data_IF_920880745294
#
_entry.id   IF_920880745294
#
_cell.length_a   1.000
_cell.length_b   1.000
_cell.length_c   1.000
_cell.angle_alpha   90.00
_cell.angle_beta   90.00
_cell.angle_gamma   90.00
#
_symmetry.space_group_name_H-M   'P 1'
#
loop_
_entity.id
_entity.type
_entity.pdbx_description
1 polymer ?
#
# COMPACT_ATOMS: atom_id res chain seq x y z
N UNK A 1 14.70 20.74 -37.21
CA UNK A 1 14.86 21.10 -36.41
C UNK A 1 14.42 20.30 -35.20
N UNK A 2 15.51 19.74 -34.28
CA UNK A 2 14.80 18.90 -33.41
C UNK A 2 14.20 19.81 -32.00
N UNK A 3 13.09 19.11 -31.73
CA UNK A 3 12.18 19.61 -30.56
C UNK A 3 13.05 19.69 -29.55
N UNK A 4 13.33 20.67 -28.73
CA UNK A 4 13.31 21.28 -27.46
C UNK A 4 13.37 20.40 -26.43
N UNK A 5 14.60 19.89 -25.23
CA UNK A 5 14.40 19.16 -24.43
C UNK A 5 13.52 19.46 -23.32
N UNK A 6 12.57 18.86 -22.76
CA UNK A 6 12.06 19.42 -21.78
C UNK A 6 12.65 18.98 -20.31
N UNK A 7 13.04 19.88 -19.45
CA UNK A 7 13.20 19.56 -18.36
C UNK A 7 12.30 19.68 -17.26
N UNK A 8 12.26 19.05 -16.17
CA UNK A 8 11.33 18.27 -15.47
C UNK A 8 11.68 18.86 -14.05
N UNK A 9 11.11 19.39 -12.63
CA UNK A 9 12.11 19.88 -11.73
C UNK A 9 11.73 18.60 -10.89
N UNK A 10 12.89 18.38 -10.06
CA UNK A 10 12.85 17.27 -9.25
C UNK A 10 12.70 17.34 -7.36
N UNK A 11 11.82 16.53 -6.92
CA UNK A 11 11.40 16.72 -5.91
C UNK A 11 11.75 15.05 -5.23
N UNK A 12 11.45 15.52 -3.22
CA UNK A 12 12.29 14.58 -3.03
C UNK A 12 10.74 14.07 -2.05
N UNK A 13 10.57 12.57 -1.40
CA UNK A 13 9.62 11.89 -0.23
C UNK A 13 10.49 11.20 0.40
N UNK A 14 9.82 11.08 1.57
CA UNK A 14 10.06 9.84 2.35
C UNK A 14 9.82 8.87 2.66
N UNK A 15 9.43 7.52 2.16
CA UNK A 15 8.91 6.50 1.92
C UNK A 15 8.25 6.03 2.98
N UNK A 16 7.20 6.02 3.76
CA UNK A 16 6.56 5.21 4.90
C UNK A 16 7.24 4.43 5.50
N UNK A 17 7.33 3.04 5.40
CA UNK A 17 8.04 1.96 5.65
C UNK A 17 9.37 2.16 5.77
N UNK A 18 10.19 2.58 5.03
CA UNK A 18 11.61 2.33 5.28
C UNK A 18 12.59 3.89 5.70
N UNK A 19 11.48 4.33 5.78
CA UNK A 19 11.93 5.87 5.96
C UNK A 19 13.32 6.89 5.01
N UNK A 20 13.28 5.93 4.09
CA UNK A 20 13.88 6.34 2.83
C UNK A 20 14.08 7.38 2.57
N UNK A 21 14.69 7.86 1.82
CA UNK A 21 14.50 9.59 1.11
C UNK A 21 14.67 8.85 -0.29
N UNK A 22 13.92 9.15 -1.60
CA UNK A 22 13.95 9.23 -2.95
C UNK A 22 13.01 10.37 -3.90
N UNK A 23 14.17 10.32 -4.57
CA UNK A 23 13.99 11.67 -5.64
C UNK A 23 12.61 11.19 -6.83
N UNK A 24 12.35 11.99 -7.35
CA UNK A 24 11.42 11.23 -8.69
C UNK A 24 10.95 13.03 -9.00
N UNK A 25 10.27 12.70 -10.40
CA UNK A 25 9.30 14.32 -11.56
C UNK A 25 8.02 14.13 -11.30
N UNK A 26 7.44 14.78 -12.03
CA UNK A 26 5.67 14.87 -12.22
C UNK A 26 5.60 13.99 -13.41
N UNK A 27 4.71 13.40 -13.45
CA UNK A 27 3.84 12.62 -14.77
C UNK A 27 4.28 13.65 -15.90
N UNK A 28 4.71 13.01 -16.86
CA UNK A 28 3.95 13.99 -18.03
C UNK A 28 3.13 13.06 -19.13
N UNK A 29 2.70 13.94 -20.19
CA UNK A 29 1.36 13.05 -20.80
C UNK A 29 1.20 11.79 -20.94
N UNK A 30 2.48 11.09 -21.59
CA UNK A 30 3.08 9.97 -21.54
C UNK A 30 1.96 8.99 -20.09
N UNK A 31 2.69 9.44 -19.25
CA UNK A 31 2.21 8.58 -18.09
C UNK A 31 0.44 8.53 -17.86
N UNK A 32 0.21 10.20 -17.63
CA UNK A 32 -1.15 10.57 -17.35
C UNK A 32 -1.76 9.50 -18.94
N UNK A 33 -1.46 9.19 -20.05
CA UNK A 33 -2.21 8.67 -20.73
C UNK A 33 -2.61 6.99 -20.01
N UNK A 34 -0.91 6.20 -19.75
CA UNK A 34 -0.68 5.09 -19.18
C UNK A 34 -2.26 4.98 -18.09
N UNK A 35 -2.15 5.80 -16.96
CA UNK A 35 -3.07 5.90 -16.09
C UNK A 35 -4.53 5.98 -16.58
N UNK A 36 -5.09 7.26 -17.41
CA UNK A 36 -6.32 7.54 -17.95
C UNK A 36 -7.19 5.46 -18.68
N UNK A 37 -6.07 5.52 -19.56
CA UNK A 37 -6.44 3.76 -19.78
C UNK A 37 -6.94 3.10 -18.79
N UNK A 38 -6.10 2.98 -18.11
CA UNK A 38 -6.18 1.76 -16.98
C UNK A 38 -7.29 2.22 -16.22
N UNK A 39 -7.63 3.17 -16.01
CA UNK A 39 -9.00 3.78 -15.34
C UNK A 39 -10.16 3.37 -15.94
N UNK A 40 -10.07 3.86 -17.08
CA UNK A 40 -11.66 3.26 -18.06
C UNK A 40 -11.63 1.70 -18.24
N UNK A 41 -10.60 0.94 -18.03
CA UNK A 41 -10.93 -0.36 -18.08
C UNK A 41 -11.38 -1.16 -16.55
N UNK A 42 -11.17 -0.33 -15.31
CA UNK A 42 -11.73 -0.62 -14.59
C UNK A 42 -11.66 -2.05 -13.78
N UNK A 43 -10.19 -2.17 -13.83
CA UNK A 43 -9.91 -3.59 -13.50
C UNK A 43 -8.57 -2.81 -12.69
N UNK A 44 -8.71 -3.62 -11.10
CA UNK A 44 -8.07 -3.61 -10.35
C UNK A 44 -6.66 -3.93 -10.38
N UNK A 45 -6.23 -4.81 -11.43
CA UNK A 45 -4.88 -5.24 -11.10
C UNK A 45 -4.20 -4.69 -12.42
N UNK A 46 -4.86 -4.16 -13.58
CA UNK A 46 -4.20 -3.71 -14.84
C UNK A 46 -3.85 -1.70 -13.93
N UNK A 47 -4.90 -1.18 -13.17
CA UNK A 47 -4.95 0.04 -12.51
C UNK A 47 -3.22 -0.02 -11.35
N UNK A 48 -3.24 -1.24 -10.99
CA UNK A 48 -1.99 -1.22 -10.18
C UNK A 48 -0.66 -1.50 -10.72
N UNK A 49 -0.47 -2.21 -11.72
CA UNK A 49 0.37 -2.38 -12.62
C UNK A 49 0.77 -1.17 -13.25
N UNK A 50 -0.48 -0.61 -14.39
CA UNK A 50 0.01 0.99 -14.51
C UNK A 50 0.25 2.04 -13.47
N UNK A 51 -0.01 2.12 -12.08
CA UNK A 51 0.77 2.58 -11.09
C UNK A 51 2.08 2.46 -11.01
N UNK A 52 2.53 1.08 -11.30
CA UNK A 52 3.88 0.86 -10.99
C UNK A 52 4.49 0.86 -12.24
N UNK A 53 4.05 0.94 -13.35
CA UNK A 53 4.82 1.62 -14.58
C UNK A 53 5.66 2.71 -14.58
N UNK A 54 4.26 3.32 -13.92
CA UNK A 54 4.54 4.88 -13.94
C UNK A 54 5.53 5.22 -13.19
N UNK A 55 5.22 4.39 -11.91
CA UNK A 55 6.24 5.07 -10.79
C UNK A 55 7.42 4.66 -11.11
N UNK A 56 8.16 3.33 -11.91
CA UNK A 56 8.99 3.42 -11.98
C UNK A 56 9.68 4.21 -13.10
N UNK A 57 9.10 4.91 -14.10
CA UNK A 57 9.44 5.91 -14.46
C UNK A 57 9.13 7.37 -14.23
N UNK A 58 8.88 7.56 -13.00
CA UNK A 58 8.80 8.86 -12.36
C UNK A 58 10.16 9.01 -10.85
N UNK A 59 9.91 7.85 -10.55
CA UNK A 59 11.17 7.72 -9.46
C UNK A 59 12.64 7.92 -9.96
N UNK A 60 13.22 9.32 -9.78
CA UNK A 60 14.92 8.88 -10.04
C UNK A 60 16.01 7.82 -9.41
N UNK A 61 15.33 7.89 -8.36
CA UNK A 61 16.58 7.14 -7.12
C UNK A 61 16.07 5.26 -7.47
N UNK A 62 17.21 4.99 -7.52
CA UNK A 62 17.43 3.42 -7.72
C UNK A 62 16.74 2.70 -6.32
N UNK A 63 15.49 2.22 -6.32
CA UNK A 63 14.95 1.18 -5.72
C UNK A 63 14.92 -0.25 -6.14
N UNK A 64 14.69 -1.38 -5.00
CA UNK A 64 13.71 -2.32 -5.36
C UNK A 64 12.93 -2.60 -5.31
N UNK A 65 11.79 -2.03 -6.08
CA UNK A 65 10.21 -1.86 -6.23
C UNK A 65 9.30 -2.91 -5.61
N UNK A 66 10.40 -4.26 -5.85
CA UNK A 66 9.44 -5.08 -4.97
C UNK A 66 9.67 -5.63 -3.83
N UNK A 67 10.39 -4.71 -3.12
CA UNK A 67 10.67 -4.66 -1.71
C UNK A 67 9.30 -3.34 -0.91
N UNK A 68 8.75 -2.67 -1.88
CA UNK A 68 7.97 -1.43 -1.86
C UNK A 68 6.14 -2.86 -1.20
N UNK A 69 6.01 -2.03 0.11
CA UNK A 69 4.73 -2.39 0.50
C UNK A 69 3.68 -1.64 -0.66
N UNK A 70 2.71 -2.42 -0.38
CA UNK A 70 1.64 -1.55 -1.17
C UNK A 70 0.88 -0.22 -0.65
N UNK A 71 0.96 0.16 0.77
CA UNK A 71 1.11 1.58 1.25
C UNK A 71 1.84 2.17 0.31
N UNK A 72 2.78 2.15 0.72
CA UNK A 72 4.37 2.90 -0.10
C UNK A 72 3.88 3.06 -1.45
N UNK A 73 3.36 2.40 -1.90
CA UNK A 73 3.25 2.26 -3.11
C UNK A 73 2.28 3.30 -3.90
N UNK A 74 1.22 3.27 -2.70
CA UNK A 74 -0.30 4.45 -3.01
C UNK A 74 0.26 5.47 -2.36
N UNK A 75 1.10 5.62 -1.35
CA UNK A 75 1.17 7.07 -0.56
C UNK A 75 2.42 7.50 -2.12
N UNK A 76 3.29 6.98 -2.44
CA UNK A 76 4.29 7.36 -3.26
C UNK A 76 3.46 8.20 -4.54
N UNK A 77 2.34 7.20 -5.08
CA UNK A 77 1.70 7.66 -6.62
C UNK A 77 1.24 8.77 -5.96
N UNK A 78 0.38 8.82 -4.74
CA UNK A 78 -0.65 9.97 -4.49
C UNK A 78 -0.16 11.59 -4.24
N UNK A 79 1.18 11.28 -4.04
CA UNK A 79 2.56 12.35 -3.51
C UNK A 79 2.98 12.61 -4.97
N UNK A 80 2.93 12.11 -5.93
CA UNK A 80 3.55 12.47 -7.38
C UNK A 80 2.53 13.29 -8.04
N UNK A 81 1.35 12.06 -8.26
CA UNK A 81 -0.02 12.76 -8.85
C UNK A 81 -0.45 14.40 -8.26
N UNK A 82 -0.13 14.54 -7.00
CA UNK A 82 -0.52 15.67 -6.21
C UNK A 82 0.48 16.81 -7.21
N UNK A 83 1.34 16.56 -7.40
CA UNK A 83 2.43 17.52 -8.02
C UNK A 83 2.47 17.51 -9.70
N UNK A 84 1.62 16.92 -10.25
CA UNK A 84 1.42 16.13 -11.22
C UNK A 84 0.10 16.94 -12.16
N UNK A 85 -0.84 16.78 -11.31
CA UNK A 85 -2.24 16.99 -11.91
C UNK A 85 -3.32 17.63 -11.12
N UNK A 86 -3.42 17.46 -9.46
CA UNK A 86 -4.00 18.61 -8.28
C UNK A 86 -3.66 17.93 -7.01
N UNK A 87 -3.56 18.23 -6.07
CA UNK A 87 -2.95 18.62 -4.97
C UNK A 87 -4.94 18.08 -4.35
N UNK A 88 -5.65 18.12 -4.63
CA UNK A 88 -7.09 17.86 -4.05
C UNK A 88 -7.22 16.86 -5.04
N UNK A 89 -8.05 15.74 -4.07
CA UNK A 89 -8.68 14.85 -4.48
C UNK A 89 -10.54 15.06 -4.40
N UNK A 90 -10.76 14.42 -5.53
CA UNK A 90 -12.61 14.83 -5.40
C UNK A 90 -12.98 13.05 -6.23
N UNK A 91 -13.96 13.05 -4.86
CA UNK A 91 -14.76 11.50 -5.19
C UNK A 91 -16.30 11.58 -4.96
N UNK A 92 -16.68 10.77 -5.41
CA UNK A 92 -18.34 10.20 -5.11
C UNK A 92 -18.40 9.25 -3.65
N UNK A 93 -18.78 9.80 -2.44
CA UNK A 93 -19.23 8.65 -1.26
C UNK A 93 -20.83 8.69 -1.04
N UNK A 94 -21.10 7.45 -1.48
CA UNK A 94 -22.53 6.36 -0.91
C UNK A 94 -22.83 7.09 0.61
N UNK A 95 -23.76 7.57 0.80
CA UNK A 95 -24.06 7.89 2.44
C UNK A 95 -24.35 6.56 2.83
N UNK A 96 -23.64 6.13 3.91
CA UNK A 96 -24.18 5.20 4.79
C UNK A 96 -25.52 4.83 5.03
N UNK A 97 -26.54 5.65 6.26
CA UNK A 97 -27.58 5.78 6.31
C UNK A 97 -28.64 5.49 5.46
N UNK A 98 -28.73 5.73 3.85
CA UNK A 98 -29.47 5.64 2.76
C UNK A 98 -29.23 4.72 2.22
N UNK A 99 -27.82 4.22 2.25
CA UNK A 99 -27.23 3.53 1.05
C UNK A 99 -27.45 4.26 -0.64
N UNK A 100 -27.99 5.10 -1.07
CA UNK A 100 -28.28 5.38 -2.11
C UNK A 100 -27.50 6.88 -2.48
N UNK A 101 -27.84 8.05 -1.67
CA UNK A 101 -27.58 9.69 -1.98
C UNK A 101 -26.03 9.51 -1.52
N UNK A 102 -25.46 9.90 -3.05
CA UNK A 102 -24.15 9.94 -3.55
C UNK A 102 -23.71 11.53 -3.09
N UNK A 103 -22.99 11.90 -2.08
CA UNK A 103 -22.11 13.34 -2.18
C UNK A 103 -20.64 13.50 -2.19
N UNK A 104 -20.40 14.30 -3.39
CA UNK A 104 -19.52 14.59 -3.78
C UNK A 104 -18.22 15.09 -2.74
N UNK A 105 -17.15 14.52 -2.33
CA UNK A 105 -16.52 15.44 -1.32
C UNK A 105 -14.84 15.71 -1.90
N UNK A 106 -14.24 16.44 -1.31
CA UNK A 106 -12.48 16.97 -1.68
C UNK A 106 -11.96 17.67 -0.80
N UNK A 107 -10.81 16.18 -0.63
CA UNK A 107 -10.02 16.68 0.36
C UNK A 107 -8.24 16.98 -0.05
N UNK A 108 -7.23 17.34 0.23
CA UNK A 108 -6.26 17.33 -0.10
C UNK A 108 -5.27 16.15 -0.27
N UNK A 109 -4.55 15.90 -1.04
CA UNK A 109 -3.70 14.53 -0.91
C UNK A 109 -2.95 14.54 0.47
N UNK A 110 -2.25 15.64 0.96
CA UNK A 110 -1.79 16.15 2.50
C UNK A 110 -2.15 15.20 3.51
N UNK A 111 -4.24 15.49 3.13
CA UNK A 111 -4.82 14.77 4.18
C UNK A 111 -4.89 13.52 4.37
N UNK A 112 -4.27 12.59 3.36
CA UNK A 112 -4.12 11.09 2.97
C UNK A 112 -2.68 10.83 3.68
N UNK A 113 -3.00 10.08 4.63
CA UNK A 113 -1.40 9.38 5.15
C UNK A 113 -1.31 8.26 5.37
N UNK A 114 -0.42 7.35 5.86
CA UNK A 114 -0.36 6.01 5.96
C UNK A 114 -0.49 6.21 7.62
N UNK A 115 -1.38 5.52 8.09
CA UNK A 115 -2.07 5.33 9.10
C UNK A 115 -1.13 3.92 9.81
N UNK A 116 -0.27 4.13 10.90
CA UNK A 116 0.25 2.97 11.23
C UNK A 116 -0.62 2.64 12.88
N UNK A 117 -1.23 1.22 12.95
CA UNK A 117 -1.79 1.18 14.16
C UNK A 117 -1.27 0.69 14.76
N UNK A 118 -1.75 1.23 16.21
CA UNK A 118 -0.62 1.34 17.71
C UNK A 118 -0.71 -0.19 18.05
N UNK A 119 0.83 -0.43 18.32
CA UNK A 119 1.56 -1.44 18.76
C UNK A 119 1.69 -2.32 17.77
N UNK A 120 1.50 -1.65 16.24
CA UNK A 120 2.14 -2.67 15.05
C UNK A 120 3.85 -2.83 15.04
N UNK A 121 4.72 -4.29 15.10
CA UNK A 121 5.67 -4.34 15.33
C UNK A 121 6.05 -4.99 13.83
N UNK A 122 7.06 -5.23 13.08
CA UNK A 122 7.54 -5.78 12.22
C UNK A 122 8.38 -6.91 13.29
N UNK A 123 8.64 -6.56 14.61
CA UNK A 123 9.54 -7.69 15.16
C UNK A 123 8.64 -8.12 16.38
N UNK A 124 8.59 -9.48 15.94
CA UNK A 124 7.77 -10.38 16.99
C UNK A 124 8.00 -11.35 17.99
N UNK A 125 7.93 -10.79 19.22
CA UNK A 125 8.43 -12.31 19.70
C UNK A 125 7.32 -13.08 19.86
N UNK A 126 8.05 -14.66 19.74
CA UNK A 126 7.20 -15.87 19.79
C UNK A 126 7.23 -16.33 20.92
N UNK A 127 8.30 -16.36 21.60
CA UNK A 127 9.17 -17.07 22.98
C UNK A 127 10.16 -16.33 23.49
N UNK A 128 10.23 -17.03 24.66
CA UNK A 128 11.72 -16.04 25.93
C UNK A 128 12.58 -15.76 24.62
N UNK A 129 13.15 -16.67 23.65
CA UNK A 129 14.29 -16.95 23.21
C UNK A 129 13.85 -16.68 21.29
N UNK A 130 12.59 -17.38 21.12
CA UNK A 130 12.25 -17.34 19.23
C UNK A 130 12.16 -15.57 19.33
N UNK A 131 12.75 -14.66 18.56
CA UNK A 131 11.81 -13.67 17.51
C UNK A 131 12.03 -13.94 15.92
N UNK A 132 11.09 -13.50 15.61
CA UNK A 132 10.81 -13.11 14.22
C UNK A 132 10.64 -11.60 13.40
N UNK A 133 11.61 -11.51 13.00
CA UNK A 133 10.96 -9.65 12.10
C UNK A 133 10.70 -9.95 10.66
N UNK A 134 9.47 -9.78 10.17
CA UNK A 134 8.66 -9.51 9.20
C UNK A 134 8.94 -8.29 8.33
N UNK A 135 8.85 -8.81 7.24
CA UNK A 135 8.48 -8.03 6.02
C UNK A 135 7.16 -7.96 5.76
N UNK A 136 7.05 -6.66 5.29
CA UNK A 136 5.12 -6.81 4.09
C UNK A 136 5.47 -7.56 3.15
N UNK A 137 4.33 -7.67 2.43
CA UNK A 137 3.81 -8.92 1.60
C UNK A 137 4.35 -7.79 0.38
N UNK A 138 4.32 -8.23 -0.91
CA UNK A 138 4.60 -7.34 -2.09
C UNK A 138 3.65 -7.46 -2.94
N UNK A 139 3.52 -6.58 -3.72
CA UNK A 139 2.60 -6.13 -4.82
C UNK A 139 1.93 -7.70 -5.20
N UNK A 140 2.69 -8.38 -6.10
CA UNK A 140 2.62 -9.67 -6.65
C UNK A 140 1.36 -10.77 -5.71
N UNK A 141 1.33 -10.78 -4.82
CA UNK A 141 0.96 -11.51 -3.28
C UNK A 141 -0.61 -10.34 -3.08
N UNK A 142 -0.45 -9.13 -2.90
CA UNK A 142 -1.68 -8.15 -2.78
C UNK A 142 -2.76 -8.55 -3.56
N UNK A 143 -2.26 -8.52 -5.31
CA UNK A 143 -2.62 -8.68 -5.87
C UNK A 143 -3.37 -9.93 -6.18
N UNK A 144 -2.75 -10.60 -6.10
CA UNK A 144 -3.01 -12.37 -6.45
C UNK A 144 -4.33 -12.88 -4.62
N UNK A 145 -4.13 -12.04 -4.09
CA UNK A 145 -5.27 -12.28 -2.65
C UNK A 145 -6.47 -11.08 -2.98
N UNK A 146 -6.47 -9.81 -3.37
CA UNK A 146 -7.60 -9.02 -3.38
C UNK A 146 -8.43 -9.05 -4.71
N UNK A 147 -7.88 -9.03 -6.22
CA UNK A 147 -7.93 -9.50 -7.03
C UNK A 147 -8.17 -10.71 -7.94
N UNK A 148 -7.49 -11.38 -7.85
CA UNK A 148 -7.16 -12.63 -8.21
C UNK A 148 -7.71 -14.01 -7.51
N UNK A 149 -8.92 -13.54 -6.60
CA UNK A 149 -9.60 -14.41 -5.66
C UNK A 149 -8.74 -15.81 -5.93
N UNK A 150 -7.32 -15.80 -5.57
CA UNK A 150 -6.69 -16.61 -5.20
C UNK A 150 -7.18 -17.08 -4.03
N UNK A 151 -7.03 -18.47 -3.09
CA UNK A 151 -6.92 -18.70 -1.94
C UNK A 151 -5.43 -19.39 -1.93
N UNK A 152 -5.04 -18.24 -1.12
CA UNK A 152 -3.41 -18.04 -0.81
C UNK A 152 -3.13 -18.34 0.59
N UNK A 153 -2.60 -19.81 0.72
CA UNK A 153 -2.59 -20.40 1.40
C UNK A 153 -2.03 -19.41 2.71
N UNK A 154 -2.49 -18.90 3.99
CA UNK A 154 -1.77 -17.96 5.15
C UNK A 154 -0.94 -18.29 5.44
N UNK A 155 -0.39 -20.06 5.44
CA UNK A 155 0.91 -20.29 5.78
C UNK A 155 2.24 -20.00 5.14
N UNK A 156 1.51 -20.00 3.32
CA UNK A 156 2.81 -19.16 2.37
C UNK A 156 2.88 -18.25 2.38
N UNK A 157 1.83 -17.46 2.74
CA UNK A 157 2.33 -15.61 3.30
C UNK A 157 2.87 -15.51 4.48
N UNK A 158 2.80 -15.96 5.70
CA UNK A 158 3.40 -15.66 6.72
C UNK A 158 5.20 -16.28 5.88
N UNK A 159 5.19 -17.61 5.55
CA UNK A 159 6.73 -18.11 5.16
C UNK A 159 7.26 -17.01 4.15
N UNK A 160 6.59 -16.57 2.93
CA UNK A 160 6.92 -15.30 2.31
C UNK A 160 7.37 -13.63 2.96
N UNK A 161 6.73 -13.64 4.25
CA UNK A 161 6.47 -12.30 5.30
C UNK A 161 7.93 -12.48 5.98
N UNK A 162 8.58 -13.37 6.22
CA UNK A 162 9.16 -13.90 7.25
C UNK A 162 11.04 -12.98 6.67
N UNK A 163 11.14 -12.45 7.05
CA UNK A 163 12.46 -11.54 7.00
C UNK A 163 13.69 -12.26 7.24
N UNK A 164 13.73 -12.65 8.68
CA UNK A 164 14.95 -13.06 9.86
C UNK A 164 13.89 -14.06 11.19
N UNK A 165 14.76 -14.79 11.30
CA UNK A 165 13.98 -15.91 12.63
C UNK A 165 15.40 -15.27 13.31
N UNK A 166 15.31 -14.87 14.94
CA UNK A 166 16.35 -15.63 16.20
C UNK A 166 16.33 -15.58 17.10
N UNK A 167 16.94 -16.75 17.58
CA UNK A 167 17.57 -17.68 18.63
C UNK A 167 18.44 -16.80 19.89
N UNK A 168 17.61 -16.60 20.79
CA UNK A 168 18.84 -15.52 21.96
C UNK A 168 19.07 -14.36 21.08
N UNK A 169 20.49 -14.48 20.53
CA UNK A 169 21.02 -12.85 20.09
C UNK A 169 21.71 -13.14 18.61
N UNK A 170 21.17 -14.81 18.26
CA UNK A 170 22.05 -15.22 17.25
C UNK A 170 20.76 -15.35 15.89
N UNK A 171 21.40 -14.78 14.62
CA UNK A 171 20.36 -14.73 13.68
C UNK A 171 20.31 -16.13 12.60
N UNK A 172 19.10 -16.56 12.49
CA UNK A 172 18.86 -18.26 11.46
C UNK A 172 19.59 -18.15 10.42
N UNK A 173 20.28 -16.89 9.62
CA UNK A 173 20.72 -16.99 8.20
C UNK A 173 19.74 -16.66 7.31
N UNK A 174 20.26 -16.70 6.17
CA UNK A 174 19.51 -17.16 5.11
C UNK A 174 18.49 -18.37 4.60
N UNK A 175 17.49 -18.58 4.99
CA UNK A 175 16.73 -19.38 4.19
C UNK A 175 15.59 -19.69 3.06
N UNK A 176 15.59 -20.57 2.90
CA UNK A 176 14.71 -20.76 1.05
C UNK A 176 13.63 -20.85 2.03
N UNK A 177 12.25 -20.68 0.93
CA UNK A 177 10.92 -20.49 0.88
C UNK A 177 10.22 -21.49 1.75
N UNK A 178 10.87 -23.04 1.06
CA UNK A 178 10.45 -24.33 1.71
C UNK A 178 10.83 -24.26 3.17
N UNK A 179 12.36 -24.13 3.58
CA UNK A 179 12.57 -23.77 5.05
C UNK A 179 11.92 -22.85 5.86
N UNK A 180 11.39 -21.84 5.57
CA UNK A 180 10.64 -20.97 5.95
C UNK A 180 9.20 -21.87 6.34
N UNK A 181 8.59 -22.28 5.13
CA UNK A 181 7.04 -23.01 5.05
C UNK A 181 7.18 -24.18 5.88
N UNK A 182 8.21 -25.20 6.17
CA UNK A 182 8.08 -26.08 7.52
C UNK A 182 8.41 -25.50 8.43
N UNK A 183 9.01 -24.45 9.24
CA UNK A 183 9.30 -23.91 10.03
C UNK A 183 8.02 -23.41 10.83
N UNK A 184 6.86 -22.63 10.06
CA UNK A 184 5.91 -22.35 10.21
C UNK A 184 5.10 -23.28 10.45
N UNK A 185 4.71 -24.41 10.21
CA UNK A 185 3.94 -25.55 10.56
C UNK A 185 4.10 -26.04 11.54
N UNK A 186 5.45 -25.70 12.21
CA UNK A 186 6.04 -26.08 13.28
C UNK A 186 5.54 -25.46 14.80
N UNK A 187 4.91 -24.53 14.21
CA UNK A 187 4.55 -23.08 15.47
C UNK A 187 3.58 -23.62 15.82
N UNK A 188 2.74 -23.29 17.29
CA UNK A 188 2.21 -23.17 17.95
C UNK A 188 1.03 -22.41 17.78
N UNK A 189 -0.62 -22.62 17.85
CA UNK A 189 -1.44 -21.77 17.61
C UNK A 189 -1.17 -20.23 18.15
N UNK A 190 -0.64 -20.36 19.73
CA UNK A 190 -0.44 -19.14 19.86
C UNK A 190 0.69 -18.37 19.76
N UNK A 191 1.41 -19.04 19.09
CA UNK A 191 2.84 -18.41 18.01
C UNK A 191 2.23 -17.76 16.77
N UNK A 192 1.70 -18.22 16.02
CA UNK A 192 0.94 -17.98 14.59
C UNK A 192 0.26 -17.34 14.85
N UNK A 193 -0.65 -17.34 16.47
CA UNK A 193 -1.85 -15.93 16.31
C UNK A 193 -0.93 -14.69 16.28
N UNK A 194 0.13 -14.70 17.10
CA UNK A 194 1.15 -13.57 16.83
C UNK A 194 1.43 -13.22 15.88
N UNK A 195 1.58 -14.33 14.94
CA UNK A 195 2.37 -13.88 14.02
C UNK A 195 1.01 -13.21 12.87
N UNK A 196 -0.02 -13.75 13.07
CA UNK A 196 -1.29 -13.42 12.37
C UNK A 196 -1.85 -11.90 12.74
N UNK A 197 -1.45 -11.30 14.11
CA UNK A 197 -1.64 -10.11 13.99
C UNK A 197 -0.85 -8.84 13.37
N UNK A 198 0.33 -9.34 12.95
CA UNK A 198 1.35 -8.64 11.91
C UNK A 198 0.47 -8.46 11.08
N UNK A 199 -0.22 -8.89 10.28
CA UNK A 199 -1.07 -8.89 8.97
C UNK A 199 -2.37 -7.90 9.62
N UNK A 200 -3.21 -8.35 10.50
CA UNK A 200 -4.18 -7.74 11.28
C UNK A 200 -3.99 -6.15 11.28
N UNK A 201 -2.94 -6.07 11.36
CA UNK A 201 -2.46 -4.66 12.41
C UNK A 201 -1.67 -3.63 10.88
N UNK A 202 -1.58 -4.52 9.80
CA UNK A 202 -1.11 -3.47 9.08
C UNK A 202 -1.22 -2.17 8.61
N UNK A 203 -0.56 -1.82 8.24
CA UNK A 203 -0.46 0.04 8.10
C UNK A 203 -0.93 -0.28 6.72
N UNK A 204 -1.97 1.34 6.97
CA UNK A 204 -2.91 1.30 5.36
C UNK A 204 -2.83 2.89 5.11
N UNK A 205 -3.01 2.87 3.73
CA UNK A 205 -3.62 4.55 3.70
C UNK A 205 -5.37 4.82 3.92
N UNK A 206 -4.75 6.02 4.64
CA UNK A 206 -6.45 6.31 5.10
C UNK A 206 -6.53 7.29 5.22
N UNK A 207 -7.77 7.65 5.16
CA UNK A 207 -8.24 9.38 5.22
C UNK A 207 -9.53 9.47 5.73
N UNK A 208 -9.97 9.42 7.13
CA UNK A 208 -11.28 10.18 7.77
C UNK A 208 -12.07 11.33 7.30
N UNK A 209 -13.13 10.93 6.83
CA UNK A 209 -13.52 12.71 6.83
C UNK A 209 -15.15 12.28 7.41
N UNK A 210 -15.77 13.61 7.70
CA UNK A 210 -17.75 13.59 7.76
C UNK A 210 -18.51 13.90 6.49
N UNK A 211 -19.21 13.13 6.30
CA UNK A 211 -20.01 13.84 5.31
C UNK A 211 -21.28 14.04 5.81
N UNK A 212 -22.15 14.57 5.44
CA UNK A 212 -23.47 15.29 5.98
C UNK A 212 -24.06 14.71 4.77
N UNK A 213 -25.19 13.70 5.04
CA UNK A 213 -26.20 13.56 4.03
C UNK A 213 -27.06 14.66 3.80
N UNK A 214 -27.26 15.31 2.69
CA UNK A 214 -27.94 16.35 2.07
C UNK A 214 -29.74 16.17 2.19
N UNK A 215 -30.31 14.86 2.40
CA UNK A 215 -31.56 14.39 2.51
C UNK A 215 -31.88 14.00 4.02
N UNK A 216 -31.08 12.90 4.72
CA UNK A 216 -30.80 12.88 6.04
C UNK A 216 -30.84 13.30 7.47
N UNK A 217 -29.97 14.64 6.52
CA UNK A 217 -29.13 15.52 7.76
C UNK A 217 -28.43 14.78 8.51
N UNK A 218 -28.46 13.37 8.43
CA UNK A 218 -27.33 12.73 9.26
C UNK A 218 -25.80 12.65 8.76
N UNK A 219 -24.84 12.72 9.73
CA UNK A 219 -23.80 13.36 9.49
C UNK A 219 -23.39 11.28 9.88
N UNK A 220 -22.34 11.09 8.36
CA UNK A 220 -21.90 9.83 8.54
C UNK A 220 -20.46 10.05 8.42
N UNK A 221 -19.11 9.52 9.40
CA UNK A 221 -18.25 9.27 9.03
C UNK A 221 -18.28 8.51 8.10
N UNK A 222 -17.15 8.19 6.96
CA UNK A 222 -16.66 8.03 5.79
C UNK A 222 -14.90 7.40 5.68
N UNK A 223 -14.38 6.31 5.96
CA UNK A 223 -13.33 6.02 5.79
C UNK A 223 -12.76 5.59 4.40
N UNK A 224 -11.86 6.51 3.87
CA UNK A 224 -11.36 6.16 2.64
C UNK A 224 -9.95 5.05 2.25
N UNK A 225 -9.77 4.04 2.18
CA UNK A 225 -8.71 3.33 2.29
C UNK A 225 -8.49 2.39 1.16
N UNK A 226 -7.22 2.05 0.62
CA UNK A 226 -6.53 1.82 -0.42
C UNK A 226 -7.07 2.11 -1.58
N UNK A 227 -6.31 1.23 -2.68
CA UNK A 227 -6.50 2.20 -3.79
C UNK A 227 -7.94 1.66 -4.97
N UNK A 228 -8.75 0.68 -4.04
CA UNK A 228 -9.74 0.72 -4.62
C UNK A 228 -10.99 1.92 -4.52
N UNK A 229 -10.84 2.52 -2.82
CA UNK A 229 -11.28 3.70 -2.45
C UNK A 229 -11.04 5.21 -3.03
N UNK A 230 -9.60 5.03 -3.41
CA UNK A 230 -9.32 6.57 -3.97
C UNK A 230 -9.51 6.76 -5.65
N UNK A 231 -9.81 5.39 -6.21
CA UNK A 231 -9.70 5.37 -7.54
C UNK A 231 -11.23 4.73 -8.38
N UNK A 232 -12.17 4.41 -7.49
CA UNK A 232 -13.40 4.54 -7.28
C UNK A 232 -14.05 5.64 -8.06
#
# INVERSE_FOLDING_TARGET
>A
MPLPEIVTPTYTLTVPSTKKKIKYRPFLVKEQKILIVALENNDQEQILDAITTVLRSCIQTRIVFDDLSLFDIEFIFLQIRARSISEEIELKVTCADDGKTEVNVSFLVDDVKVHFPKGHKKVIKLTDDITVEMKYPDLDYFAAVNFAKKQVDPYDLVAKCIKRVYVGEDDSGSFTFEEARDWVEKLTSEQFDKIQNFFNTMPTLRHELKVKNPKTKVENPVVIEGLADFFA
#
